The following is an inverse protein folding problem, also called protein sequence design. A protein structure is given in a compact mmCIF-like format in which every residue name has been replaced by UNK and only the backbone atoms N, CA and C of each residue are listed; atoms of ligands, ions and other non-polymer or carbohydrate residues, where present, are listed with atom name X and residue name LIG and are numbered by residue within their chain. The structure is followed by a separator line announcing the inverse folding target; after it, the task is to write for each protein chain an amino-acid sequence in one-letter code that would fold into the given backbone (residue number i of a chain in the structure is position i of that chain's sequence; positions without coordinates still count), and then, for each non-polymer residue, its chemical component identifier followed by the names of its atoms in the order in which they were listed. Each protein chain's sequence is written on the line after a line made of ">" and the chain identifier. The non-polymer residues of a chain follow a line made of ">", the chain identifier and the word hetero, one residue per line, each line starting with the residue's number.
data_IF_489098588798
#
_entry.id   IF_489098588798
#
_cell.length_a   1.000
_cell.length_b   1.000
_cell.length_c   1.000
_cell.angle_alpha   90.00
_cell.angle_beta   90.00
_cell.angle_gamma   90.00
#
_symmetry.space_group_name_H-M   'P 1'
#
loop_
_entity.id
_entity.type
_entity.pdbx_description
1 polymer ?
#
# COMPACT_ATOMS: atom_id res chain seq x y z
N UNK A 1 -13.52 -8.01 14.93
CA UNK A 1 -13.53 -6.70 14.10
C UNK A 1 -12.26 -6.27 14.13
N UNK A 2 -11.56 -6.10 12.44
CA UNK A 2 -10.49 -5.94 12.07
C UNK A 2 -10.44 -4.45 12.14
N UNK A 3 -11.19 -3.14 11.88
CA UNK A 3 -11.30 -2.16 11.18
C UNK A 3 -12.16 -1.13 12.54
N UNK A 4 -11.45 -0.14 12.87
CA UNK A 4 -12.34 0.42 13.96
C UNK A 4 -13.19 1.39 13.14
N UNK A 5 -13.23 2.62 14.09
CA UNK A 5 -14.48 3.53 13.19
C UNK A 5 -13.97 4.19 12.66
N UNK A 6 -14.28 4.69 10.80
CA UNK A 6 -13.49 5.19 10.20
C UNK A 6 -13.27 6.94 10.48
N UNK A 7 -12.54 7.46 10.19
CA UNK A 7 -12.38 8.98 10.38
C UNK A 7 -12.09 9.68 9.35
N UNK A 8 -12.33 10.80 8.95
CA UNK A 8 -12.04 11.42 7.66
C UNK A 8 -10.97 12.12 8.33
N UNK A 9 -9.55 11.87 7.26
CA UNK A 9 -8.52 12.35 7.43
C UNK A 9 -7.81 13.68 6.88
N UNK A 10 -8.21 12.90 5.62
CA UNK A 10 -7.90 14.37 4.53
C UNK A 10 -8.80 13.86 2.93
N UNK A 11 -9.08 14.96 2.67
CA UNK A 11 -9.37 15.32 1.26
C UNK A 11 -8.89 15.65 -0.07
N UNK A 12 -8.89 14.62 -1.04
CA UNK A 12 -7.73 15.80 -2.15
C UNK A 12 -8.50 15.05 -3.44
N UNK A 13 -8.09 16.12 -4.44
CA UNK A 13 -8.22 16.02 -5.58
C UNK A 13 -7.55 14.05 -6.30
N UNK A 14 -8.11 13.62 -6.76
CA UNK A 14 -7.42 12.29 -7.73
C UNK A 14 -7.83 12.49 -8.79
N UNK A 15 -6.79 12.42 -9.68
CA UNK A 15 -6.64 12.29 -11.28
C UNK A 15 -5.53 11.10 -11.44
N UNK A 16 -5.70 10.41 -12.73
CA UNK A 16 -4.71 9.69 -13.03
C UNK A 16 -3.17 9.71 -12.98
N UNK A 17 -3.12 11.20 -13.15
CA UNK A 17 -1.33 11.98 -13.14
C UNK A 17 -0.91 11.66 -11.73
N UNK A 18 -2.02 11.86 -11.19
CA UNK A 18 -0.91 12.54 -9.08
C UNK A 18 -0.91 10.29 -8.43
N UNK A 19 0.34 10.92 -8.35
CA UNK A 19 1.22 9.71 -7.51
C UNK A 19 0.68 9.36 -6.74
N UNK A 20 0.16 8.23 -5.56
CA UNK A 20 0.06 8.22 -4.42
C UNK A 20 1.37 7.18 -4.26
N UNK A 21 1.87 7.34 -2.55
CA UNK A 21 3.06 6.70 -1.87
C UNK A 21 3.00 5.13 -1.94
N UNK A 22 1.87 4.91 -1.78
CA UNK A 22 1.66 3.73 -1.15
C UNK A 22 0.65 2.76 -1.61
N UNK A 23 0.01 3.58 -2.68
CA UNK A 23 -1.34 2.80 -3.36
C UNK A 23 -1.13 3.16 -5.34
N UNK A 24 -1.49 2.33 -5.81
CA UNK A 24 -1.49 2.71 -7.51
C UNK A 24 -2.74 3.26 -7.64
N UNK A 25 -2.80 4.51 -8.30
CA UNK A 25 -3.83 5.07 -8.48
C UNK A 25 -4.89 4.73 -9.67
N UNK A 26 -4.53 3.41 -10.47
CA UNK A 26 -5.46 3.38 -11.36
C UNK A 26 -6.22 1.98 -10.85
N UNK A 27 -5.89 1.58 -10.02
CA UNK A 27 -6.54 0.59 -8.91
C UNK A 27 -7.11 1.20 -7.74
N UNK A 28 -7.04 2.03 -7.51
CA UNK A 28 -7.99 2.86 -6.28
C UNK A 28 -9.04 3.72 -7.15
N UNK A 29 -8.66 3.88 -8.58
CA UNK A 29 -9.79 4.49 -9.44
C UNK A 29 -10.78 3.71 -10.23
N UNK A 30 -10.16 2.13 -10.40
CA UNK A 30 -11.03 1.73 -10.53
C UNK A 30 -12.18 0.53 -9.40
N UNK A 31 -11.06 0.38 -7.95
CA UNK A 31 -11.93 0.15 -7.49
C UNK A 31 -13.19 1.29 -6.48
N UNK A 32 -12.70 2.44 -6.45
CA UNK A 32 -13.84 3.09 -6.45
C UNK A 32 -14.71 3.43 -7.31
N UNK A 33 -14.64 2.69 -8.53
CA UNK A 33 -16.13 2.87 -9.39
C UNK A 33 -16.81 1.40 -8.99
N UNK A 34 -16.01 0.31 -8.71
CA UNK A 34 -16.78 -0.81 -8.67
C UNK A 34 -17.12 -1.37 -7.57
N UNK A 35 -16.16 -0.76 -6.66
CA UNK A 35 -16.49 -1.33 -5.44
C UNK A 35 -16.81 -0.31 -4.11
N UNK A 36 -16.77 1.40 -4.49
CA UNK A 36 -17.06 2.38 -3.88
C UNK A 36 -16.08 3.08 -2.84
N UNK A 37 -14.85 2.28 -2.85
CA UNK A 37 -13.64 2.42 -1.71
C UNK A 37 -12.65 1.48 -2.31
N UNK A 38 -11.01 1.99 -2.01
CA UNK A 38 -9.88 1.04 -1.61
C UNK A 38 -9.22 1.14 -0.61
N UNK A 39 -9.35 -0.19 0.04
CA UNK A 39 -8.50 -0.38 1.73
C UNK A 39 -7.00 -0.93 1.06
N UNK A 40 -6.35 0.20 1.66
CA UNK A 40 -4.68 0.45 1.54
C UNK A 40 -4.32 -0.21 2.85
N UNK A 41 -3.69 -1.64 2.24
CA UNK A 41 -2.63 -2.50 3.16
C UNK A 41 -1.80 -2.55 3.67
N UNK A 42 -1.07 -1.83 4.40
CA UNK A 42 0.41 -1.82 4.76
C UNK A 42 1.17 -2.99 4.14
N UNK A 43 2.54 -2.47 3.27
CA UNK A 43 2.96 -3.40 2.19
C UNK A 43 3.63 -4.12 3.94
N UNK A 44 3.86 -5.93 3.54
CA UNK A 44 4.15 -7.08 4.47
C UNK A 44 5.78 -6.24 4.87
N UNK A 45 5.86 -6.63 6.61
CA UNK A 45 7.21 -6.73 7.13
C UNK A 45 8.64 -6.72 5.95
N UNK A 46 9.59 -6.20 6.00
CA UNK A 46 11.04 -7.01 5.43
C UNK A 46 11.42 -8.06 6.53
N UNK A 47 11.58 -8.98 5.90
CA UNK A 47 12.36 -10.31 6.29
C UNK A 47 14.25 -10.09 6.50
N UNK A 48 14.32 -9.52 7.68
CA UNK A 48 15.59 -8.89 7.72
C UNK A 48 16.60 -10.26 7.85
N UNK A 49 15.78 -11.52 8.06
CA UNK A 49 16.85 -12.78 8.48
C UNK A 49 17.11 -13.20 7.34
N UNK A 50 16.15 -13.22 6.16
CA UNK A 50 16.49 -13.67 4.72
C UNK A 50 17.18 -12.44 4.04
N UNK A 51 17.18 -11.49 4.64
CA UNK A 51 18.13 -10.58 4.22
C UNK A 51 19.72 -10.68 4.35
N UNK A 52 20.07 -10.85 5.60
CA UNK A 52 21.22 -11.55 6.34
C UNK A 52 21.69 -12.87 5.45
N UNK A 53 21.34 -13.68 5.26
CA UNK A 53 21.44 -14.67 4.84
C UNK A 53 21.62 -14.58 3.65
N UNK A 54 20.91 -13.71 2.71
CA UNK A 54 21.64 -13.48 1.05
C UNK A 54 23.02 -12.86 1.67
N UNK A 55 23.32 -11.44 2.32
CA UNK A 55 24.26 -10.92 2.47
C UNK A 55 25.68 -11.70 3.00
N UNK A 56 25.17 -12.57 3.68
CA UNK A 56 26.38 -13.83 4.40
C UNK A 56 26.82 -14.70 3.18
N UNK A 57 26.16 -15.12 2.73
CA UNK A 57 26.59 -16.15 0.99
C UNK A 57 26.87 -15.83 -0.13
N UNK A 58 26.65 -14.29 -0.23
CA UNK A 58 27.56 -13.56 -1.19
C UNK A 58 28.76 -13.21 -1.19
N UNK A 59 29.08 -12.69 0.25
CA UNK A 59 30.66 -12.35 0.92
C UNK A 59 31.35 -13.32 1.52
N UNK A 60 30.95 -14.92 0.94
CA UNK A 60 32.03 -15.83 1.35
C UNK A 60 32.58 -16.34 -0.11
#
# INVERSE_FOLDING_TARGET
>A
KMFGQPKLVVTMNLTEKRTLAFANTKNVLANLTSEGFYLQMPPPPIDHLVEYKKWRDNNK
#
